data_IF_422903935042
#
_entry.id   IF_422903935042
#
_cell.length_a   1.000
_cell.length_b   1.000
_cell.length_c   1.000
_cell.angle_alpha   90.00
_cell.angle_beta   90.00
_cell.angle_gamma   90.00
#
_symmetry.space_group_name_H-M   'P 1'
#
loop_
_entity.id
_entity.type
_entity.pdbx_description
1 polymer ?
#
# COMPACT_ATOMS: atom_id res chain seq x y z
N UNK A 1 20.62 -3.85 -12.16
CA UNK A 1 19.80 -4.11 -10.80
C UNK A 1 19.78 -4.44 -9.94
N UNK A 2 20.12 -4.75 -8.51
CA UNK A 2 19.38 -5.90 -7.98
C UNK A 2 18.87 -5.41 -6.46
N UNK A 3 17.92 -5.44 -6.32
CA UNK A 3 16.73 -4.81 -4.87
C UNK A 3 16.44 -6.33 -4.78
N UNK A 4 16.91 -6.04 -3.24
CA UNK A 4 16.23 -7.24 -2.16
C UNK A 4 15.59 -6.41 -1.25
N UNK A 5 14.92 -7.11 -0.58
CA UNK A 5 13.78 -6.99 0.81
C UNK A 5 13.90 -7.86 1.45
N UNK A 6 14.26 -8.28 2.76
CA UNK A 6 14.04 -9.66 3.36
C UNK A 6 14.75 -10.88 2.68
N UNK A 7 16.01 -10.51 1.89
CA UNK A 7 16.85 -11.58 1.17
C UNK A 7 16.06 -11.83 0.19
N UNK A 8 15.17 -11.58 -0.20
CA UNK A 8 14.71 -11.96 -1.60
C UNK A 8 14.61 -10.52 -2.69
N UNK A 9 14.98 -11.29 -3.67
CA UNK A 9 15.51 -10.49 -4.90
C UNK A 9 13.73 -10.21 -5.17
N UNK A 10 13.07 -8.60 -5.58
CA UNK A 10 11.94 -8.37 -5.79
C UNK A 10 11.91 -7.62 -7.21
N UNK A 11 12.86 -7.26 -8.05
CA UNK A 11 13.60 -6.95 -9.22
C UNK A 11 14.95 -7.12 -9.11
N UNK A 12 15.04 -7.90 -10.54
CA UNK A 12 16.37 -7.92 -11.04
C UNK A 12 15.92 -7.66 -12.42
N UNK A 13 16.84 -6.63 -12.88
CA UNK A 13 17.26 -5.39 -14.55
C UNK A 13 17.96 -5.86 -15.33
N UNK A 14 18.10 -6.19 -16.47
CA UNK A 14 19.11 -6.67 -17.39
C UNK A 14 20.07 -4.87 -17.45
N UNK A 15 21.16 -5.57 -18.01
CA UNK A 15 22.04 -4.22 -18.48
C UNK A 15 21.21 -3.30 -19.73
N UNK A 16 20.72 -4.39 -20.73
CA UNK A 16 19.65 -3.74 -21.40
C UNK A 16 18.56 -3.16 -21.24
N UNK A 17 17.94 -3.26 -19.89
CA UNK A 17 16.69 -2.92 -19.53
C UNK A 17 17.12 -1.44 -18.49
N UNK A 18 18.32 -1.52 -18.11
CA UNK A 18 18.65 -0.14 -17.78
C UNK A 18 19.17 0.87 -18.83
N UNK A 19 19.71 0.52 -19.51
CA UNK A 19 19.97 1.40 -20.55
C UNK A 19 18.84 1.89 -21.60
N UNK A 20 17.76 1.15 -21.51
CA UNK A 20 16.56 1.65 -21.87
C UNK A 20 16.21 2.99 -20.85
N UNK A 21 16.28 2.18 -19.62
CA UNK A 21 15.58 3.20 -18.29
C UNK A 21 16.15 3.99 -18.66
N UNK A 22 17.19 4.42 -18.63
CA UNK A 22 18.36 5.77 -18.39
C UNK A 22 18.02 6.54 -19.62
N UNK A 23 17.89 6.10 -20.73
CA UNK A 23 17.38 7.08 -22.23
C UNK A 23 16.08 7.87 -21.77
N UNK A 24 15.18 7.89 -20.67
CA UNK A 24 14.10 8.10 -20.36
C UNK A 24 14.23 8.58 -18.90
N UNK A 25 14.60 8.20 -18.05
CA UNK A 25 15.05 8.74 -16.72
C UNK A 25 15.86 8.94 -16.32
N UNK A 26 15.83 10.25 -15.53
CA UNK A 26 16.78 10.80 -14.84
C UNK A 26 17.65 10.13 -13.87
N UNK A 27 16.64 9.48 -13.07
CA UNK A 27 17.07 8.68 -12.00
C UNK A 27 16.37 7.52 -12.03
N UNK A 28 16.65 6.18 -12.00
CA UNK A 28 16.31 4.85 -11.58
C UNK A 28 15.45 4.76 -10.34
N UNK A 29 16.24 5.08 -9.40
CA UNK A 29 15.92 4.56 -7.44
C UNK A 29 14.98 5.47 -7.49
N UNK A 30 14.79 6.95 -7.91
CA UNK A 30 14.31 8.16 -7.39
C UNK A 30 12.82 7.66 -7.59
N UNK A 31 12.64 7.25 -9.39
CA UNK A 31 11.44 7.11 -10.08
C UNK A 31 10.92 6.00 -9.07
N UNK A 32 11.38 5.11 -8.80
CA UNK A 32 10.94 3.40 -8.26
C UNK A 32 10.42 3.67 -6.99
N UNK A 33 11.36 4.90 -6.28
CA UNK A 33 10.87 5.30 -4.68
C UNK A 33 9.61 6.14 -4.50
N UNK A 34 9.57 6.86 -5.82
CA UNK A 34 8.52 7.66 -6.12
C UNK A 34 7.30 7.10 -6.42
N UNK A 35 7.40 5.73 -7.32
CA UNK A 35 6.36 5.11 -7.50
C UNK A 35 5.55 4.09 -6.28
N UNK A 36 6.36 3.67 -5.54
CA UNK A 36 5.73 2.85 -4.04
C UNK A 36 5.30 3.88 -3.47
N UNK A 37 5.97 5.22 -3.18
CA UNK A 37 5.26 6.26 -1.92
C UNK A 37 4.23 6.74 -2.82
N UNK A 38 3.71 6.84 -3.90
CA UNK A 38 2.12 7.27 -4.51
C UNK A 38 1.72 6.64 -4.49
N UNK A 39 1.65 4.77 -4.60
CA UNK A 39 0.81 3.76 -4.44
C UNK A 39 0.90 3.67 -2.82
N UNK A 40 1.52 3.84 -2.17
CA UNK A 40 0.83 3.71 -0.54
C UNK A 40 -0.26 4.76 -0.42
N UNK A 41 0.23 6.36 -1.02
CA UNK A 41 -0.58 7.31 -0.39
C UNK A 41 -1.88 6.91 -1.00
N UNK A 42 -1.98 6.51 -2.74
CA UNK A 42 -3.28 6.29 -3.10
C UNK A 42 -3.83 5.08 -2.31
N UNK A 43 -3.49 3.57 -1.97
CA UNK A 43 -3.79 3.11 -0.84
C UNK A 43 -4.64 3.47 0.18
N UNK A 44 -3.71 4.29 1.00
CA UNK A 44 -4.28 4.75 2.17
C UNK A 44 -5.69 5.54 2.41
N UNK A 45 -5.51 6.45 1.36
CA UNK A 45 -6.84 7.37 0.77
C UNK A 45 -8.13 6.22 1.11
N UNK A 46 -7.80 5.38 -0.31
CA UNK A 46 -8.86 4.19 -0.62
C UNK A 46 -9.36 3.56 0.57
N UNK A 47 -8.28 3.32 1.56
CA UNK A 47 -8.89 3.26 3.11
C UNK A 47 -9.64 3.93 3.64
N UNK A 48 -9.13 5.25 3.78
CA UNK A 48 -9.96 6.45 4.72
C UNK A 48 -11.44 6.43 3.91
N UNK A 49 -11.28 6.62 2.42
CA UNK A 49 -12.75 6.65 1.88
C UNK A 49 -13.66 5.48 2.52
N UNK A 50 -13.18 4.16 2.26
CA UNK A 50 -13.84 2.70 3.09
C UNK A 50 -14.39 2.71 4.05
N UNK A 51 -13.37 3.11 5.47
CA UNK A 51 -13.30 2.73 6.88
C UNK A 51 -13.89 3.86 7.37
N UNK A 52 -13.79 5.23 6.91
CA UNK A 52 -14.18 6.47 7.97
C UNK A 52 -15.86 6.45 8.28
N UNK A 53 -16.42 5.86 7.16
CA UNK A 53 -18.21 5.77 7.23
C UNK A 53 -18.96 4.81 8.29
N UNK A 54 -17.54 3.64 8.15
CA UNK A 54 -17.96 2.52 8.94
C UNK A 54 -17.90 2.75 10.79
N UNK A 55 -16.80 3.55 10.57
CA UNK A 55 -16.11 3.80 12.26
C UNK A 55 -17.04 4.71 12.97
N UNK A 56 -17.51 5.47 12.08
CA UNK A 56 -18.30 6.66 12.39
C UNK A 56 -19.99 5.60 12.60
N UNK A 57 -20.32 5.17 12.39
CA UNK A 57 -21.39 4.50 12.07
C UNK A 57 -21.84 2.86 13.30
N UNK A 58 -20.41 2.59 14.00
CA UNK A 58 -19.94 1.87 14.87
C UNK A 58 -20.13 2.55 15.98
N UNK A 59 -20.94 1.82 16.89
CA UNK A 59 -21.59 2.20 18.16
C UNK A 59 -20.98 1.91 19.26
N UNK A 60 -20.07 1.18 18.92
CA UNK A 60 -18.69 1.01 19.99
C UNK A 60 -17.61 1.89 19.61
N UNK A 61 -17.09 2.56 18.85
CA UNK A 61 -16.25 3.37 18.41
C UNK A 61 -16.05 4.50 19.28
N UNK A 62 -15.91 5.06 20.30
CA UNK A 62 -16.35 6.59 21.00
C UNK A 62 -14.97 7.53 19.95
N UNK A 63 -13.93 7.08 19.62
CA UNK A 63 -13.49 8.43 18.96
C UNK A 63 -12.08 7.53 17.82
N UNK A 64 -12.15 8.50 16.84
CA UNK A 64 -11.26 8.09 15.44
C UNK A 64 -10.16 9.15 14.90
N UNK A 65 -9.10 8.44 15.41
CA UNK A 65 -7.94 9.06 15.10
C UNK A 65 -7.54 9.99 14.15
N UNK A 66 -7.25 11.46 14.64
CA UNK A 66 -7.04 12.44 13.36
C UNK A 66 -5.55 11.96 12.73
N UNK A 67 -4.72 11.41 12.59
CA UNK A 67 -3.86 11.49 12.03
C UNK A 67 -3.92 9.90 11.15
N UNK A 68 -2.83 9.89 10.50
CA UNK A 68 -3.43 8.55 9.41
C UNK A 68 -2.47 7.34 9.63
N UNK A 69 -1.42 7.23 10.54
CA UNK A 69 -1.13 6.00 10.45
C UNK A 69 -1.63 4.71 11.73
N UNK A 70 -2.45 6.42 12.59
CA UNK A 70 -2.75 5.83 13.97
C UNK A 70 -4.53 5.20 13.47
N UNK A 71 -5.25 5.81 12.35
CA UNK A 71 -5.77 5.60 11.58
C UNK A 71 -6.14 4.33 10.74
N UNK A 72 -4.72 4.04 9.81
CA UNK A 72 -4.91 2.44 9.61
C UNK A 72 -4.43 1.38 10.53
N UNK A 73 -3.92 1.51 11.53
CA UNK A 73 -3.38 0.75 12.56
C UNK A 73 -4.83 0.23 13.54
N UNK A 74 -5.72 1.41 13.67
CA UNK A 74 -7.20 1.16 13.91
C UNK A 74 -7.83 0.39 13.14
N UNK A 75 -7.69 0.36 12.03
CA UNK A 75 -8.38 -0.12 11.17
C UNK A 75 -8.09 -1.81 11.23
N UNK A 76 -6.78 -1.88 10.84
CA UNK A 76 -6.17 -3.28 11.02
C UNK A 76 -6.30 -4.23 11.94
N UNK A 77 -6.49 -3.56 13.22
CA UNK A 77 -6.52 -4.43 14.14
C UNK A 77 -8.10 -4.83 14.39
N UNK A 78 -8.99 -4.53 14.14
CA UNK A 78 -10.24 -4.62 13.96
C UNK A 78 -11.03 -6.05 13.71
N UNK A 79 -11.03 -6.99 14.27
CA UNK A 79 -11.54 -8.33 13.86
C UNK A 79 -11.75 -8.28 12.70
N UNK A 80 -13.14 -7.60 12.27
CA UNK A 80 -13.71 -7.59 10.64
C UNK A 80 -13.08 -7.40 9.82
N UNK A 81 -12.41 -6.35 9.75
CA UNK A 81 -10.62 -6.38 9.02
C UNK A 81 -10.31 -7.21 7.93
N UNK A 82 -10.13 -7.34 6.64
CA UNK A 82 -10.15 -8.19 5.76
C UNK A 82 -9.06 -7.41 4.76
N UNK A 83 -7.67 -8.54 4.37
CA UNK A 83 -6.46 -8.14 3.04
C UNK A 83 -7.72 -8.18 1.71
N UNK A 84 -6.77 -7.54 0.73
CA UNK A 84 -7.79 -7.73 -0.19
C UNK A 84 -8.01 -9.16 -0.65
N UNK A 85 -6.56 -10.04 -0.51
CA UNK A 85 -6.76 -11.21 -0.44
C UNK A 85 -7.60 -11.87 -0.27
N UNK A 86 -8.01 -11.80 0.94
CA UNK A 86 -9.07 -12.29 1.72
C UNK A 86 -10.63 -12.03 1.56
N UNK A 87 -10.94 -10.83 0.86
CA UNK A 87 -11.67 -10.23 0.34
C UNK A 87 -12.05 -11.00 -0.88
N UNK A 88 -10.95 -11.34 -1.56
CA UNK A 88 -11.34 -11.97 -2.68
C UNK A 88 -11.34 -13.47 -2.92
N UNK A 89 -10.79 -14.02 -1.66
CA UNK A 89 -11.33 -15.23 -1.37
C UNK A 89 -12.60 -15.93 -1.12
N UNK A 90 -12.89 -14.91 -0.26
CA UNK A 90 -14.22 -15.18 0.05
C UNK A 90 -15.58 -14.76 -1.25
N UNK A 91 -15.74 -13.89 -2.12
CA UNK A 91 -16.05 -14.01 -2.98
C UNK A 91 -16.10 -14.81 -4.21
N UNK A 92 -14.96 -15.80 -4.12
CA UNK A 92 -15.34 -17.17 -4.87
C UNK A 92 -15.71 -18.29 -4.68
N UNK A 93 -15.88 -18.23 -2.93
CA UNK A 93 -16.72 -19.30 -1.80
C UNK A 93 -17.74 -19.32 -1.98
#
# INVERSE_FOLDING_TARGET
MKTQIDGVTILELSDTDIACLRNDLLSIEEWIKEAIVGKVNNCKKRMIQEWQPKLFADPNIESVPANEDDFVSLVVSRDDYKTRVEREEELEA
#
